data_IF_581504269824
#
_entry.id   IF_581504269824
#
_cell.length_a   1.000
_cell.length_b   1.000
_cell.length_c   1.000
_cell.angle_alpha   90.00
_cell.angle_beta   90.00
_cell.angle_gamma   90.00
#
_symmetry.space_group_name_H-M   'P 1'
#
loop_
_entity.id
_entity.type
_entity.pdbx_description
1 polymer ?
#
# COMPACT_ATOMS: atom_id res chain seq x y z
N UNK A 1 -0.27 -5.14 26.42
CA UNK A 1 0.87 -5.81 25.21
C UNK A 1 0.18 -5.03 23.88
N UNK A 2 1.79 -4.49 23.13
CA UNK A 2 0.90 -3.85 22.29
C UNK A 2 0.75 -5.25 21.25
N UNK A 3 -0.27 -5.41 20.44
CA UNK A 3 -0.93 -6.42 19.93
C UNK A 3 0.29 -6.09 17.99
N UNK A 4 1.07 -6.86 18.04
CA UNK A 4 1.88 -7.06 16.80
C UNK A 4 0.83 -7.66 15.62
N UNK A 5 1.08 -7.44 14.60
CA UNK A 5 0.28 -7.40 13.25
C UNK A 5 1.34 -7.76 12.54
N UNK A 6 0.57 -8.88 11.07
CA UNK A 6 1.39 -9.37 10.51
C UNK A 6 0.76 -7.78 8.90
N UNK A 7 1.41 -6.86 8.42
CA UNK A 7 0.82 -6.45 7.27
C UNK A 7 1.83 -6.62 6.20
N UNK A 8 0.64 -7.18 4.71
CA UNK A 8 1.29 -6.99 3.98
C UNK A 8 0.82 -6.47 2.98
N UNK A 9 1.29 -5.78 1.62
CA UNK A 9 1.46 -4.72 0.63
C UNK A 9 1.85 -5.35 -1.01
N UNK A 10 0.62 -5.01 -1.61
CA UNK A 10 0.81 -5.88 -2.92
C UNK A 10 0.39 -5.06 -3.82
N UNK A 11 0.85 -5.14 -5.22
CA UNK A 11 0.50 -4.35 -6.36
C UNK A 11 0.85 -4.21 -7.85
N UNK A 12 0.53 -3.95 -8.76
CA UNK A 12 1.67 -3.84 -9.88
C UNK A 12 2.51 -1.82 -9.53
N UNK A 13 2.07 -1.25 -8.77
CA UNK A 13 2.71 -0.32 -8.78
C UNK A 13 3.69 0.03 -7.52
N UNK A 14 3.51 -1.19 -6.48
CA UNK A 14 3.87 -1.32 -5.34
C UNK A 14 6.08 -1.74 -5.63
N UNK A 15 6.23 -1.86 -6.72
CA UNK A 15 7.46 -1.90 -7.30
C UNK A 15 8.35 -0.17 -6.55
N UNK A 16 7.60 0.90 -7.11
CA UNK A 16 7.57 2.51 -6.90
C UNK A 16 7.97 2.44 -5.57
N UNK A 17 6.85 1.52 -4.76
CA UNK A 17 7.22 1.88 -3.17
C UNK A 17 8.10 1.18 -2.35
N UNK A 18 8.82 1.29 -3.26
CA UNK A 18 10.01 -0.11 -2.47
C UNK A 18 10.88 0.82 -1.21
N UNK A 19 11.03 2.18 -1.81
CA UNK A 19 11.94 3.11 -0.78
C UNK A 19 11.34 3.36 0.88
N UNK A 20 9.75 3.55 0.43
CA UNK A 20 8.94 4.02 1.46
C UNK A 20 8.84 2.42 2.24
N UNK A 21 8.87 1.37 1.64
CA UNK A 21 8.01 0.18 2.30
C UNK A 21 9.53 -0.34 3.02
N UNK A 22 10.81 -0.31 2.59
CA UNK A 22 12.02 -0.27 3.45
C UNK A 22 12.20 0.67 4.51
N UNK A 23 12.18 1.72 4.55
CA UNK A 23 12.29 2.85 5.66
C UNK A 23 11.54 2.30 6.48
N UNK A 24 9.92 1.32 6.29
CA UNK A 24 9.13 1.30 6.85
C UNK A 24 9.34 -0.31 7.69
N UNK A 25 10.27 -0.90 7.32
CA UNK A 25 10.93 -2.40 7.43
C UNK A 25 10.53 -3.21 7.20
N UNK A 26 9.46 -2.92 6.04
CA UNK A 26 9.34 -4.02 4.85
C UNK A 26 10.12 -5.01 4.36
N UNK A 27 10.08 -6.21 4.17
CA UNK A 27 10.79 -6.85 3.62
C UNK A 27 9.92 -7.58 2.22
N UNK A 28 10.61 -7.44 1.00
CA UNK A 28 10.12 -8.15 -0.22
C UNK A 28 10.10 -9.61 -0.04
N UNK A 29 8.81 -10.18 -0.40
CA UNK A 29 8.97 -11.41 -0.47
C UNK A 29 9.07 -12.11 -2.22
N UNK A 30 9.74 -12.74 -2.37
CA UNK A 30 9.82 -13.45 -3.58
C UNK A 30 8.94 -14.11 -4.33
N UNK A 31 8.59 -14.76 -3.29
CA UNK A 31 7.85 -16.13 -3.57
C UNK A 31 6.26 -15.88 -4.24
N UNK A 32 5.46 -14.21 -3.08
CA UNK A 32 4.48 -14.19 -3.20
C UNK A 32 4.01 -12.94 -3.83
N UNK A 33 5.32 -11.78 -4.23
CA UNK A 33 5.93 -10.67 -4.86
C UNK A 33 4.82 -9.76 -3.73
N UNK A 34 5.17 -9.77 -2.64
CA UNK A 34 4.85 -8.93 -1.63
C UNK A 34 5.31 -8.54 -0.55
N UNK A 35 5.24 -7.24 -0.39
CA UNK A 35 5.84 -6.27 0.93
C UNK A 35 5.56 -6.70 1.62
N UNK A 36 6.04 -7.48 2.76
CA UNK A 36 5.11 -7.81 4.21
C UNK A 36 6.52 -7.05 5.36
N UNK A 37 5.69 -7.13 6.70
CA UNK A 37 6.56 -6.31 7.92
C UNK A 37 5.77 -7.50 8.73
N UNK A 38 6.26 -8.13 9.27
CA UNK A 38 5.74 -9.01 10.60
C UNK A 38 6.37 -8.31 11.69
N UNK A 39 5.15 -8.62 13.03
CA UNK A 39 5.52 -7.75 14.11
C UNK A 39 5.00 -5.98 13.97
N UNK A 40 4.36 -5.67 13.26
CA UNK A 40 3.90 -4.16 12.97
C UNK A 40 3.13 -3.58 14.48
N UNK A 41 3.58 -2.78 15.03
CA UNK A 41 2.58 -1.92 15.67
C UNK A 41 0.98 -2.09 15.45
N UNK A 42 0.00 -1.75 16.04
CA UNK A 42 -1.44 -1.69 15.79
C UNK A 42 -1.41 -0.14 15.12
N UNK A 43 -0.67 0.73 15.83
CA UNK A 43 -0.82 2.40 15.81
C UNK A 43 -0.28 2.53 14.78
N UNK A 44 0.68 1.77 14.02
CA UNK A 44 1.41 2.10 12.62
C UNK A 44 0.31 1.36 11.15
N UNK A 45 -0.98 0.79 11.94
CA UNK A 45 -1.18 -0.30 10.76
C UNK A 45 -2.18 0.63 10.26
N UNK A 46 -2.70 1.65 10.64
CA UNK A 46 -3.66 2.57 10.28
C UNK A 46 -3.48 3.71 9.38
N UNK A 47 -1.97 4.10 9.47
CA UNK A 47 -1.01 5.21 8.88
C UNK A 47 -0.52 4.03 7.25
N UNK A 48 -0.47 3.14 7.26
CA UNK A 48 0.51 1.99 6.63
C UNK A 48 -1.20 1.95 5.43
N UNK A 49 -1.96 1.34 5.88
CA UNK A 49 -2.86 1.53 5.27
C UNK A 49 -3.82 2.75 4.16
N UNK A 50 -3.53 3.67 4.90
CA UNK A 50 -3.58 4.78 4.56
C UNK A 50 -3.10 5.74 3.29
N UNK A 51 -1.74 5.26 3.57
CA UNK A 51 -0.81 5.20 2.04
C UNK A 51 -1.08 4.45 1.19
N UNK A 52 -1.06 3.23 1.51
CA UNK A 52 -1.46 1.84 0.48
C UNK A 52 -3.41 2.16 -0.31
N UNK A 53 -3.71 2.81 0.48
CA UNK A 53 -5.48 3.61 -0.27
C UNK A 53 -4.97 4.81 -0.92
N UNK A 54 -4.19 5.76 -0.52
CA UNK A 54 -3.88 7.07 -1.41
C UNK A 54 -3.40 6.84 -2.22
N UNK A 55 -2.19 5.05 -2.79
CA UNK A 55 -1.69 5.76 -3.76
C UNK A 55 -2.22 3.76 -4.79
N UNK A 56 -3.28 3.87 -4.12
CA UNK A 56 -3.73 2.71 -4.80
C UNK A 56 -3.44 1.21 -5.01
N UNK A 57 -2.53 0.83 -3.78
CA UNK A 57 -2.33 -0.15 -3.40
C UNK A 57 -2.74 -1.20 -2.77
N UNK A 58 -2.73 -2.39 -3.02
CA UNK A 58 -3.60 -3.66 -2.32
C UNK A 58 -3.28 -3.99 -1.28
N UNK A 59 -3.62 -3.85 -0.23
CA UNK A 59 -3.19 -5.18 1.19
C UNK A 59 -3.77 -5.43 2.21
N UNK A 60 -3.00 -6.55 2.87
CA UNK A 60 -3.65 -7.47 3.65
C UNK A 60 -3.22 -7.21 5.17
N UNK A 61 -3.72 -7.18 6.43
CA UNK A 61 -3.82 -7.29 7.93
C UNK A 61 -4.41 -7.90 8.26
N UNK A 62 -3.77 -8.96 9.05
CA UNK A 62 -3.63 -9.84 10.34
C UNK A 62 -5.26 -10.02 11.60
N UNK A 63 -4.86 -8.58 11.93
CA UNK A 63 -5.49 -8.29 12.61
C UNK A 63 -6.95 -7.95 12.34
N UNK A 64 -7.53 -7.87 11.28
CA UNK A 64 -8.83 -7.55 11.01
C UNK A 64 -9.48 -8.48 10.03
N UNK A 65 -8.79 -9.45 10.03
CA UNK A 65 -8.86 -11.00 8.50
C UNK A 65 -9.35 -9.89 7.42
N UNK A 66 -8.68 -9.27 6.88
CA UNK A 66 -8.62 -8.16 5.29
C UNK A 66 -7.82 -9.31 4.54
N UNK A 67 -8.37 -10.25 3.89
CA UNK A 67 -7.55 -11.14 3.21
C UNK A 67 -7.09 -10.47 1.82
N UNK A 68 -7.96 -9.54 1.24
CA UNK A 68 -7.64 -8.73 0.13
C UNK A 68 -8.54 -7.28 0.25
N UNK A 69 -7.84 -6.18 0.24
CA UNK A 69 -8.14 -4.86 0.29
C UNK A 69 -8.29 -4.49 -1.08
N UNK A 70 -9.05 -5.01 -2.36
CA UNK A 70 -8.74 -4.59 -3.66
C UNK A 70 -9.42 -3.32 -3.87
N UNK A 71 -8.17 -2.13 -4.27
CA UNK A 71 -8.54 -0.76 -4.65
C UNK A 71 -9.32 -0.60 -5.94
N UNK A 72 -8.76 -1.57 -6.50
CA UNK A 72 -9.80 -1.19 -7.88
C UNK A 72 -11.25 -1.72 -7.83
N UNK A 73 -11.81 -2.70 -7.02
CA UNK A 73 -13.13 -2.64 -6.60
C UNK A 73 -13.45 -1.55 -5.55
N UNK A 74 -12.55 -1.07 -4.89
CA UNK A 74 -13.39 -0.08 -3.95
C UNK A 74 -13.49 1.22 -5.06
N UNK A 75 -12.83 1.31 -6.05
CA UNK A 75 -12.83 2.76 -7.13
C UNK A 75 -14.07 2.08 -7.74
N UNK A 76 -14.53 0.88 -7.94
CA UNK A 76 -15.61 0.39 -8.85
C UNK A 76 -16.71 0.57 -8.16
N UNK A 77 -16.84 -0.19 -7.25
CA UNK A 77 -18.33 -0.33 -5.98
C UNK A 77 -19.00 1.28 -5.81
N UNK A 78 -18.24 1.88 -5.59
CA UNK A 78 -18.40 3.47 -5.19
C UNK A 78 -18.47 4.15 -6.73
N UNK A 79 -19.66 4.02 -7.36
CA UNK A 79 -20.56 5.00 -7.99
C UNK A 79 -20.51 6.35 -7.37
N UNK A 80 -19.56 7.30 -6.91
CA UNK A 80 -19.43 8.67 -6.69
C UNK A 80 -18.48 9.50 -7.37
N UNK A 81 -19.78 10.26 -8.11
CA UNK A 81 -19.92 11.21 -8.99
C UNK A 81 -19.04 12.38 -8.76
N UNK A 82 -18.96 12.65 -7.22
CA UNK A 82 -17.59 13.47 -6.69
C UNK A 82 -16.18 12.97 -6.72
N UNK A 83 -15.88 11.68 -7.18
CA UNK A 83 -14.25 11.62 -7.46
C UNK A 83 -13.75 11.27 -8.43
N UNK A 84 -15.40 11.67 -9.94
CA UNK A 84 -14.44 11.78 -11.18
C UNK A 84 -14.45 13.12 -11.21
N UNK A 85 -13.35 13.63 -11.16
CA UNK A 85 -12.19 14.66 -11.43
C UNK A 85 -11.47 13.83 -12.15
N UNK A 86 -10.59 14.90 -13.43
CA UNK A 86 -9.99 14.57 -14.75
C UNK A 86 -8.85 14.41 -13.49
N UNK A 87 -8.47 13.08 -13.99
CA UNK A 87 -7.02 13.12 -12.92
C UNK A 87 -5.93 14.39 -13.34
N UNK A 88 -5.88 14.80 -12.08
CA UNK A 88 -4.43 16.41 -12.37
C UNK A 88 -3.29 15.27 -12.18
N UNK A 89 -2.79 14.73 -13.06
CA UNK A 89 -1.34 14.16 -13.04
C UNK A 89 -0.50 14.86 -12.05
N UNK A 90 -0.10 13.78 -10.98
CA UNK A 90 1.28 14.61 -10.32
C UNK A 90 2.61 14.01 -10.63
N UNK A 91 3.32 15.14 -11.18
CA UNK A 91 4.44 14.46 -11.57
C UNK A 91 5.04 14.18 -10.63
N UNK A 92 5.52 12.93 -11.24
CA UNK A 92 6.24 11.69 -11.18
C UNK A 92 7.74 12.01 -11.21
N UNK A 93 8.93 11.80 -10.00
CA UNK A 93 9.51 12.51 -9.70
C UNK A 93 10.83 11.24 -10.67
N UNK A 94 11.63 11.94 -11.38
CA UNK A 94 12.54 11.96 -12.07
C UNK A 94 13.47 11.27 -11.48
N UNK A 95 14.07 9.94 -12.12
CA UNK A 95 15.44 9.48 -11.38
C UNK A 95 16.27 10.31 -11.66
N UNK A 96 17.52 10.82 -10.88
CA UNK A 96 18.26 11.34 -10.77
C UNK A 96 19.96 10.21 -11.57
N UNK A 97 19.39 9.93 -12.51
CA UNK A 97 20.59 8.88 -13.06
C UNK A 97 20.49 9.32 -14.77
N UNK A 98 21.00 10.61 -15.30
CA UNK A 98 21.77 10.88 -16.63
C UNK A 98 23.28 11.60 -16.03
N UNK A 99 24.32 10.33 -15.86
CA UNK A 99 25.42 10.77 -16.02
C UNK A 99 26.05 9.73 -16.66
#
# INVERSE_FOLDING_TARGET
>A
MSKKITFSAFGRDSYYHRDWFKKNGFKFDRSSRKWTVNELPIEHAEEFASYCRKYGLTFERSDRMINEFNYADYLWEGERNEFMKPYDNPSLPTPKNKR
#
